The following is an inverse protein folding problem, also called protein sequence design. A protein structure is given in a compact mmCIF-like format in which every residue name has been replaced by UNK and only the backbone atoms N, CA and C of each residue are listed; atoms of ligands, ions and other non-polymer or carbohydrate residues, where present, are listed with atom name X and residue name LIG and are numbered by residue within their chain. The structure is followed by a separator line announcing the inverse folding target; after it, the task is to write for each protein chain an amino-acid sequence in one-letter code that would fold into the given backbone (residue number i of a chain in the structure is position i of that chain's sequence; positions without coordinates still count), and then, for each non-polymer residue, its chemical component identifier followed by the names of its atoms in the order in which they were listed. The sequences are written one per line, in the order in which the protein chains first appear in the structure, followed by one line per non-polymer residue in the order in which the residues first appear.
data_IF_692085346415
#
_entry.id   IF_692085346415
#
_cell.length_a   1.000
_cell.length_b   1.000
_cell.length_c   1.000
_cell.angle_alpha   90.00
_cell.angle_beta   90.00
_cell.angle_gamma   90.00
#
_symmetry.space_group_name_H-M   'P 1'
#
loop_
_entity.id
_entity.type
_entity.pdbx_description
1 polymer ?
#
# COMPACT_ATOMS: atom_id res chain seq x y z
N UNK A 1 34.81 40.00 -2.18
CA UNK A 1 33.73 39.47 -1.54
C UNK A 1 32.53 39.75 -0.88
N UNK A 2 31.78 39.66 -1.40
CA UNK A 2 30.22 41.12 -1.24
C UNK A 2 29.23 40.15 -0.18
N UNK A 3 28.98 40.82 1.00
CA UNK A 3 28.00 39.83 1.75
C UNK A 3 26.76 40.43 1.77
N UNK A 4 26.08 39.35 1.00
CA UNK A 4 24.37 39.21 0.40
C UNK A 4 23.78 39.36 1.52
N UNK A 5 23.71 38.92 2.26
CA UNK A 5 23.24 39.12 3.87
C UNK A 5 22.86 40.41 4.97
N UNK A 6 22.74 41.41 4.84
CA UNK A 6 22.62 42.17 6.00
C UNK A 6 21.21 41.88 6.94
N UNK A 7 22.12 40.75 8.16
CA UNK A 7 20.61 40.15 9.12
C UNK A 7 20.14 41.78 9.90
N UNK A 8 18.95 42.09 9.52
CA UNK A 8 18.06 42.76 10.09
C UNK A 8 18.49 42.45 11.79
N UNK A 9 18.47 43.74 12.76
CA UNK A 9 18.77 43.14 13.63
C UNK A 9 16.90 43.21 14.15
N UNK A 10 16.89 41.96 15.33
CA UNK A 10 15.33 42.28 15.42
C UNK A 10 14.50 43.46 16.42
N UNK A 11 15.29 44.17 16.95
CA UNK A 11 15.02 45.76 17.19
C UNK A 11 14.74 46.63 15.89
N UNK A 12 15.59 46.41 14.96
CA UNK A 12 14.91 46.91 13.73
C UNK A 12 13.44 46.73 12.96
N UNK A 13 12.95 45.38 13.00
CA UNK A 13 11.72 44.70 12.54
C UNK A 13 10.87 45.19 13.25
N UNK A 14 9.56 45.88 11.81
CA UNK A 14 8.14 46.03 12.40
C UNK A 14 7.64 45.04 13.68
N UNK A 15 7.03 45.68 14.20
CA UNK A 15 6.38 45.08 15.50
C UNK A 15 5.13 44.48 14.61
N UNK A 16 4.00 44.60 13.66
CA UNK A 16 3.24 44.13 12.73
C UNK A 16 3.78 42.47 12.14
N UNK A 17 5.09 42.45 11.59
CA UNK A 17 6.19 41.75 11.06
C UNK A 17 6.70 40.80 11.84
N UNK A 18 7.06 40.77 13.01
CA UNK A 18 7.54 39.91 14.54
C UNK A 18 5.84 39.68 14.74
N UNK A 19 4.81 39.74 15.03
CA UNK A 19 3.48 39.02 15.21
C UNK A 19 3.30 37.99 14.18
N UNK A 20 3.45 38.38 13.10
CA UNK A 20 3.31 37.86 11.65
C UNK A 20 4.63 36.58 11.80
N UNK A 21 5.85 36.95 11.91
CA UNK A 21 6.61 35.53 12.28
C UNK A 21 6.24 34.45 13.59
N UNK A 22 5.47 35.48 14.10
CA UNK A 22 5.07 33.85 15.60
C UNK A 22 4.14 33.37 14.98
N UNK A 23 3.39 33.69 14.31
CA UNK A 23 2.08 33.52 14.08
C UNK A 23 2.73 32.21 13.29
N UNK A 24 3.30 32.59 12.76
CA UNK A 24 3.44 31.66 11.08
C UNK A 24 4.82 30.46 12.25
N UNK A 25 5.75 30.95 13.10
CA UNK A 25 6.67 29.93 13.61
C UNK A 25 5.55 28.40 14.47
N UNK A 26 4.39 29.37 14.86
CA UNK A 26 3.48 28.71 15.76
C UNK A 26 2.61 27.53 14.33
N UNK A 27 2.05 28.16 13.45
CA UNK A 27 1.92 26.98 12.50
C UNK A 27 2.71 26.13 12.09
N UNK A 28 4.18 26.65 11.72
CA UNK A 28 5.25 25.71 11.35
C UNK A 28 4.84 24.25 12.46
N UNK A 29 5.29 24.72 13.89
CA UNK A 29 5.20 23.85 15.01
C UNK A 29 3.95 22.66 15.16
N UNK A 30 3.24 23.35 14.59
CA UNK A 30 1.71 22.57 14.16
C UNK A 30 1.75 21.32 13.32
N UNK A 31 2.39 21.86 12.27
CA UNK A 31 2.36 20.99 10.91
C UNK A 31 3.64 19.87 11.50
N UNK A 32 4.75 19.99 12.10
CA UNK A 32 5.36 19.14 12.21
C UNK A 32 5.33 17.66 12.98
N UNK A 33 4.44 18.26 13.74
CA UNK A 33 4.17 17.15 14.46
C UNK A 33 2.92 16.02 13.68
N UNK A 34 2.06 16.33 12.93
CA UNK A 34 1.29 16.12 11.90
C UNK A 34 1.97 14.76 10.95
N UNK A 35 3.09 15.95 10.42
CA UNK A 35 4.00 15.41 9.85
C UNK A 35 4.97 13.75 10.16
N UNK A 36 5.87 14.07 11.43
CA UNK A 36 6.30 12.82 12.09
C UNK A 36 5.43 11.60 12.05
N UNK A 37 4.22 12.04 12.88
CA UNK A 37 2.92 10.77 12.84
C UNK A 37 2.70 10.66 11.61
N UNK A 38 2.11 11.13 10.40
CA UNK A 38 2.33 10.58 9.08
C UNK A 38 3.42 9.45 8.75
N UNK A 39 5.05 9.91 9.00
CA UNK A 39 6.14 8.97 8.54
C UNK A 39 5.92 8.07 9.51
N UNK A 40 5.57 7.59 10.23
CA UNK A 40 5.03 6.80 11.76
C UNK A 40 4.34 6.08 10.87
N UNK A 41 3.28 6.72 10.69
CA UNK A 41 2.40 5.80 10.38
C UNK A 41 2.46 4.96 8.69
N UNK A 42 2.98 5.72 7.65
CA UNK A 42 3.59 4.90 6.47
C UNK A 42 4.72 3.85 7.03
N UNK A 43 5.24 4.19 7.77
CA UNK A 43 6.49 2.78 8.08
C UNK A 43 5.57 1.65 8.53
N UNK A 44 4.41 1.71 9.61
CA UNK A 44 4.28 1.01 9.84
C UNK A 44 3.52 -0.11 9.35
N UNK A 45 2.82 0.75 8.10
CA UNK A 45 1.51 0.34 7.36
C UNK A 45 2.94 -0.49 6.15
N UNK A 46 4.25 -0.02 5.83
CA UNK A 46 4.77 -0.82 4.85
C UNK A 46 5.07 -2.06 5.75
N UNK A 47 5.74 -2.24 6.69
CA UNK A 47 5.95 -3.03 7.72
C UNK A 47 4.31 -4.35 7.34
N UNK A 48 3.19 -3.71 8.13
CA UNK A 48 1.91 -4.46 7.74
C UNK A 48 1.82 -4.79 6.26
N UNK A 49 2.11 -4.30 4.98
CA UNK A 49 2.36 -5.19 3.97
C UNK A 49 2.69 -5.99 3.94
N UNK A 50 4.13 -6.11 3.95
CA UNK A 50 5.64 -6.89 3.86
C UNK A 50 4.68 -7.96 4.70
N UNK A 51 4.41 -8.06 6.13
CA UNK A 51 3.84 -9.49 6.74
C UNK A 51 2.86 -10.05 6.10
N UNK A 52 1.66 -9.13 5.82
CA UNK A 52 0.33 -9.56 4.82
C UNK A 52 0.95 -10.36 3.21
N UNK A 53 1.89 -9.78 2.45
CA UNK A 53 2.30 -10.41 1.24
C UNK A 53 3.14 -11.81 2.01
N UNK A 54 3.84 -11.66 3.00
CA UNK A 54 4.91 -13.12 3.46
C UNK A 54 4.03 -14.13 3.83
N UNK A 55 2.79 -13.82 4.90
CA UNK A 55 2.05 -14.60 4.96
C UNK A 55 1.85 -15.46 4.15
N UNK A 56 1.10 -14.82 3.04
CA UNK A 56 0.28 -15.07 1.88
C UNK A 56 1.44 -16.05 1.21
N UNK A 57 2.44 -15.78 0.50
CA UNK A 57 3.76 -16.63 0.05
C UNK A 57 4.24 -17.65 1.15
N UNK A 58 4.59 -17.78 2.14
CA UNK A 58 5.18 -18.81 2.98
C UNK A 58 4.21 -19.20 4.22
N UNK A 59 3.31 -18.56 4.09
CA UNK A 59 2.38 -19.26 5.20
C UNK A 59 3.01 -18.83 6.67
N UNK A 60 2.23 -19.22 8.01
CA UNK A 60 2.62 -19.11 8.98
C UNK A 60 2.80 -17.57 9.40
N UNK A 61 3.61 -16.94 10.68
CA UNK A 61 3.45 -15.86 11.17
C UNK A 61 5.10 -15.27 10.89
N UNK A 62 4.85 -14.37 9.70
CA UNK A 62 6.04 -13.62 8.56
C UNK A 62 5.80 -12.51 8.89
N UNK A 63 6.08 -11.70 9.98
CA UNK A 63 6.26 -10.41 10.28
C UNK A 63 7.74 -9.69 10.89
N UNK A 64 8.58 -10.39 10.09
CA UNK A 64 9.85 -9.87 9.73
C UNK A 64 10.26 -8.14 8.88
N UNK A 65 11.36 -7.73 9.13
CA UNK A 65 11.35 -6.38 8.27
C UNK A 65 12.47 -6.31 7.77
N UNK A 66 12.98 -7.87 7.65
CA UNK A 66 14.33 -7.43 6.42
C UNK A 66 14.01 -7.45 5.18
N UNK A 67 15.18 -8.54 4.67
CA UNK A 67 14.78 -9.15 3.03
C UNK A 67 13.73 -9.99 3.04
N UNK A 68 13.28 -9.90 1.40
CA UNK A 68 12.77 -11.45 1.65
C UNK A 68 13.63 -12.78 2.09
N UNK A 69 12.73 -13.19 3.30
CA UNK A 69 13.32 -14.55 3.76
C UNK A 69 13.44 -15.69 2.74
N UNK A 70 14.84 -16.41 3.12
CA UNK A 70 14.11 -17.61 1.99
C UNK A 70 13.25 -18.75 2.42
N UNK A 71 13.25 -19.45 1.30
CA UNK A 71 11.62 -20.41 1.43
C UNK A 71 12.36 -21.73 2.30
N UNK A 72 11.35 -20.95 3.72
CA UNK A 72 11.73 -22.53 4.83
C UNK A 72 11.16 -23.43 4.77
N UNK A 73 11.65 -24.72 5.82
CA UNK A 73 11.02 -25.77 5.37
C UNK A 73 9.43 -25.82 6.23
N UNK A 74 8.77 -24.76 6.51
CA UNK A 74 7.74 -25.01 7.74
C UNK A 74 6.73 -24.02 6.98
N UNK A 75 7.19 -23.74 5.64
CA UNK A 75 6.41 -23.32 4.65
C UNK A 75 5.57 -24.63 3.86
N UNK A 76 5.95 -25.47 3.65
CA UNK A 76 5.25 -27.03 3.72
C UNK A 76 5.16 -28.43 4.61
N UNK A 77 4.35 -28.78 3.85
CA UNK A 77 3.69 -29.92 4.67
C UNK A 77 4.86 -31.32 4.43
N UNK A 78 5.13 -32.37 5.60
CA UNK A 78 5.84 -33.46 5.06
C UNK A 78 5.12 -33.80 3.72
N UNK A 79 3.68 -34.49 3.23
CA UNK A 79 3.96 -35.07 2.24
C UNK A 79 2.41 -34.07 0.97
N UNK A 80 2.58 -34.36 -0.06
CA UNK A 80 1.62 -33.65 -1.20
C UNK A 80 0.33 -33.98 -0.55
N UNK A 81 -0.18 -35.33 -0.64
CA UNK A 81 -1.52 -35.55 -0.06
C UNK A 81 -1.47 -34.31 1.55
N UNK A 82 -0.50 -34.33 2.15
CA UNK A 82 -0.76 -33.40 3.54
C UNK A 82 -0.79 -32.37 2.85
N UNK A 83 -0.04 -31.62 2.02
CA UNK A 83 -0.49 -30.47 1.50
C UNK A 83 -1.37 -29.98 0.95
N UNK A 84 -1.89 -30.90 -0.06
CA UNK A 84 -3.02 -30.36 -1.38
C UNK A 84 -4.68 -31.32 -1.08
N UNK A 85 -4.59 -32.07 -0.06
CA UNK A 85 -5.88 -32.63 -0.09
C UNK A 85 -6.25 -32.53 1.24
N UNK A 86 -5.57 -32.63 2.37
CA UNK A 86 -5.60 -32.11 3.75
C UNK A 86 -5.75 -30.94 3.98
N UNK A 87 -6.53 -30.27 4.59
CA UNK A 87 -6.66 -28.83 4.86
C UNK A 87 -6.04 -28.39 6.18
N UNK A 88 -5.34 -29.32 6.99
CA UNK A 88 -4.79 -29.43 7.92
C UNK A 88 -3.60 -28.91 8.42
N UNK A 89 -2.79 -28.77 7.54
CA UNK A 89 -1.55 -28.29 7.73
C UNK A 89 -0.67 -26.68 8.23
N UNK A 90 0.06 -26.26 8.48
CA UNK A 90 0.35 -25.03 8.60
C UNK A 90 0.13 -24.02 7.78
N UNK A 91 -0.68 -23.36 8.06
CA UNK A 91 -2.16 -22.68 7.37
C UNK A 91 -1.29 -22.14 5.79
N UNK A 92 -2.15 -22.62 4.72
CA UNK A 92 -1.76 -22.67 3.39
C UNK A 92 -0.75 -21.85 2.92
N UNK A 93 0.16 -21.53 2.25
CA UNK A 93 0.73 -20.85 1.41
C UNK A 93 0.53 -20.59 -0.65
N UNK A 94 0.85 -19.66 -1.02
CA UNK A 94 1.20 -19.93 -2.16
C UNK A 94 2.17 -20.62 -2.73
N UNK A 95 3.07 -20.83 -2.57
CA UNK A 95 4.23 -21.54 -2.03
C UNK A 95 4.21 -23.36 -2.16
N UNK A 96 3.32 -23.16 -0.79
CA UNK A 96 2.60 -24.74 -0.92
C UNK A 96 1.79 -25.32 -2.17
N UNK A 97 0.98 -23.82 -2.34
CA UNK A 97 -0.04 -24.56 -3.95
C UNK A 97 0.95 -24.57 -5.11
N UNK A 98 2.00 -23.83 -5.14
CA UNK A 98 2.72 -24.14 -6.80
C UNK A 98 3.61 -25.56 -6.14
N UNK A 99 3.75 -26.04 -5.26
CA UNK A 99 3.82 -27.56 -5.12
C UNK A 99 2.73 -28.42 -5.61
N UNK A 100 1.82 -27.89 -5.01
CA UNK A 100 0.60 -29.09 -4.87
C UNK A 100 0.20 -29.07 -7.05
N UNK A 101 0.12 -28.13 -7.12
CA UNK A 101 0.08 -27.99 -9.20
C UNK A 101 1.50 -28.42 -10.08
N UNK A 102 2.08 -28.45 -9.31
CA UNK A 102 3.59 -28.96 -10.17
C UNK A 102 4.05 -30.33 -9.50
N UNK A 103 4.42 -30.58 -8.03
CA UNK A 103 5.01 -31.52 -7.56
C UNK A 103 3.75 -32.78 -7.35
N UNK A 104 4.40 -33.85 -7.39
CA UNK A 104 3.72 -35.71 -7.29
C UNK A 104 4.21 -36.06 -5.98
N UNK A 105 3.43 -36.77 -5.59
CA UNK A 105 3.59 -37.53 -4.15
C UNK A 105 4.69 -38.20 -4.26
N UNK A 106 4.57 -39.57 -5.03
CA UNK A 106 5.90 -40.49 -5.18
C UNK A 106 5.14 -41.45 -6.15
N UNK A 107 6.66 -41.16 -7.59
CA UNK A 107 6.59 -41.83 -8.62
C UNK A 107 7.69 -42.70 -8.42
N UNK A 108 7.63 -43.86 -9.17
CA UNK A 108 8.35 -44.76 -9.95
C UNK A 108 9.06 -44.13 -11.22
N UNK A 109 8.58 -43.41 -12.02
CA UNK A 109 8.88 -42.65 -13.20
C UNK A 109 9.09 -41.34 -12.85
N UNK A 110 10.35 -41.23 -12.58
CA UNK A 110 11.52 -40.30 -12.70
C UNK A 110 10.59 -39.07 -13.86
N UNK A 111 10.65 -39.40 -15.04
CA UNK A 111 9.88 -38.37 -16.08
C UNK A 111 8.56 -37.81 -15.63
N UNK A 112 8.14 -38.53 -14.95
CA UNK A 112 6.36 -37.96 -14.29
C UNK A 112 6.52 -36.26 -13.25
N UNK A 113 8.03 -36.45 -12.71
CA UNK A 113 7.72 -35.68 -11.49
C UNK A 113 8.01 -34.31 -11.89
N UNK A 114 8.61 -33.94 -13.01
CA UNK A 114 8.59 -32.42 -13.23
C UNK A 114 7.63 -31.73 -14.29
N UNK A 115 6.36 -32.00 -13.48
CA UNK A 115 5.04 -30.87 -14.15
C UNK A 115 5.27 -29.48 -14.21
N UNK A 116 4.80 -28.68 -14.79
CA UNK A 116 4.60 -27.31 -14.71
C UNK A 116 6.21 -26.80 -14.90
N UNK A 117 7.23 -27.56 -15.71
CA UNK A 117 8.85 -27.35 -16.43
C UNK A 117 8.63 -27.54 -18.00
N UNK A 118 7.83 -27.56 -18.91
CA UNK A 118 8.10 -27.98 -20.29
C UNK A 118 8.38 -27.07 -21.01
N UNK A 119 8.02 -25.82 -20.69
CA UNK A 119 8.18 -24.79 -21.40
C UNK A 119 9.96 -23.89 -21.22
N UNK A 120 11.05 -24.48 -20.36
CA UNK A 120 11.99 -24.32 -19.38
C UNK A 120 13.08 -25.27 -19.89
N UNK A 121 14.08 -25.27 -21.03
CA UNK A 121 15.37 -26.16 -21.13
C UNK A 121 16.43 -26.02 -20.18
N UNK A 122 16.36 -27.07 -19.84
CA UNK A 122 17.40 -27.42 -18.64
C UNK A 122 16.89 -27.10 -17.39
N UNK A 123 15.77 -27.05 -16.83
CA UNK A 123 15.01 -26.72 -15.39
C UNK A 123 14.23 -27.72 -15.17
N UNK A 124 14.45 -28.60 -14.96
CA UNK A 124 13.71 -29.58 -13.92
C UNK A 124 13.90 -30.22 -12.71
N UNK A 125 12.82 -31.35 -12.59
CA UNK A 125 13.44 -31.69 -10.83
C UNK A 125 13.41 -33.44 -10.90
N UNK A 126 13.65 -34.38 -10.11
CA UNK A 126 13.51 -35.57 -10.36
C UNK A 126 13.02 -35.81 -8.35
N UNK A 127 12.29 -35.07 -8.04
CA UNK A 127 12.56 -35.44 -6.44
C UNK A 127 10.97 -35.49 -6.01
N UNK A 128 10.30 -36.31 -5.21
CA UNK A 128 9.07 -36.30 -5.28
C UNK A 128 8.59 -35.33 -3.44
N UNK A 129 7.15 -34.74 -3.66
CA UNK A 129 6.99 -34.30 -2.52
C UNK A 129 6.73 -34.77 -1.25
N UNK A 130 7.72 -35.75 -0.92
CA UNK A 130 7.17 -36.51 0.36
C UNK A 130 8.11 -36.16 1.70
N UNK A 131 8.80 -34.97 1.31
CA UNK A 131 9.32 -34.45 3.02
C UNK A 131 9.21 -33.29 2.46
N UNK A 132 9.09 -31.95 3.84
CA UNK A 132 9.25 -30.89 3.87
C UNK A 132 10.33 -29.97 2.52
N UNK A 133 11.17 -30.59 3.08
CA UNK A 133 12.59 -30.12 2.51
C UNK A 133 12.56 -30.58 0.95
N UNK A 134 12.10 -31.54 0.71
CA UNK A 134 11.68 -31.23 -0.89
C UNK A 134 10.76 -30.64 -1.37
N UNK A 135 9.80 -30.33 -0.65
CA UNK A 135 8.85 -29.41 -1.00
C UNK A 135 9.79 -27.95 -1.44
N UNK A 136 10.89 -27.69 -0.29
CA UNK A 136 11.99 -26.33 -0.40
C UNK A 136 12.49 -26.55 -2.01
N UNK A 137 13.10 -27.42 -2.43
CA UNK A 137 13.99 -28.05 -3.35
C UNK A 137 12.97 -27.86 -4.94
N UNK A 138 12.01 -28.24 -5.48
CA UNK A 138 11.13 -28.71 -5.64
C UNK A 138 10.65 -26.80 -6.06
N UNK A 139 10.23 -26.32 -5.32
CA UNK A 139 9.68 -24.71 -5.49
C UNK A 139 10.79 -24.01 -5.77
N UNK A 140 12.30 -24.20 -5.41
CA UNK A 140 13.46 -23.45 -5.89
C UNK A 140 13.61 -23.62 -7.43
N UNK A 141 13.58 -24.03 -7.77
CA UNK A 141 13.24 -25.00 -9.54
C UNK A 141 12.09 -24.24 -10.42
N UNK A 142 11.06 -24.29 -9.28
CA UNK A 142 9.72 -23.72 -9.46
C UNK A 142 9.69 -22.02 -10.21
N UNK A 143 10.32 -21.91 -8.78
CA UNK A 143 10.25 -20.18 -8.65
C UNK A 143 11.28 -19.73 -9.65
N UNK A 144 12.55 -20.63 -10.12
CA UNK A 144 13.41 -19.80 -11.10
C UNK A 144 12.80 -20.00 -12.15
N UNK A 145 11.99 -21.14 -12.86
CA UNK A 145 11.19 -20.81 -14.02
C UNK A 145 10.35 -19.44 -14.00
N UNK A 146 9.64 -19.47 -12.95
CA UNK A 146 9.04 -18.29 -13.17
C UNK A 146 9.50 -17.10 -13.43
N UNK A 147 10.77 -16.67 -12.83
CA UNK A 147 11.59 -15.61 -12.94
C UNK A 147 12.05 -15.40 -14.45
N UNK A 148 12.14 -16.23 -14.80
CA UNK A 148 12.44 -16.68 -16.56
C UNK A 148 10.88 -16.39 -17.41
N UNK A 149 10.39 -17.17 -16.78
CA UNK A 149 9.01 -16.97 -18.05
C UNK A 149 7.99 -15.66 -17.34
N UNK A 150 8.38 -14.88 -16.84
CA UNK A 150 6.68 -14.07 -16.10
C UNK A 150 7.53 -12.72 -15.95
N UNK A 151 7.54 -11.25 -16.27
CA UNK A 151 7.86 -10.30 -15.77
C UNK A 151 7.34 -9.89 -14.51
N UNK A 152 8.26 -9.65 -13.53
CA UNK A 152 7.54 -9.19 -11.91
C UNK A 152 6.49 -7.90 -11.82
N UNK A 153 5.54 -8.49 -11.65
CA UNK A 153 4.25 -7.41 -11.65
C UNK A 153 4.93 -6.66 -10.52
N UNK A 154 4.42 -4.82 -10.65
CA UNK A 154 4.08 -4.22 -9.56
C UNK A 154 3.35 -4.90 -8.31
N UNK A 155 3.34 -4.67 -7.19
CA UNK A 155 2.52 -4.91 -5.85
C UNK A 155 1.69 -3.81 -5.84
N UNK A 156 0.53 -4.14 -6.12
CA UNK A 156 -0.58 -2.67 -6.51
C UNK A 156 -2.23 -3.48 -6.23
N UNK A 157 -2.46 -2.15 -5.20
CA UNK A 157 -3.90 -3.17 -5.35
C UNK A 157 -4.64 -3.53 -6.23
N UNK A 158 -4.62 -2.96 -7.45
CA UNK A 158 -5.08 -3.55 -8.58
C UNK A 158 -4.74 -4.60 -9.22
N UNK A 159 -3.05 -4.68 -9.22
CA UNK A 159 -2.76 -6.67 -9.62
C UNK A 159 -3.02 -7.24 -8.73
N UNK A 160 -3.36 -6.76 -7.41
CA UNK A 160 -3.59 -7.95 -6.48
C UNK A 160 -5.08 -8.74 -6.90
N UNK A 161 -6.14 -7.23 -6.72
CA UNK A 161 -7.63 -7.74 -7.08
C UNK A 161 -7.24 -8.44 -8.69
N UNK A 162 -6.62 -8.30 -9.59
CA UNK A 162 -6.60 -8.75 -11.11
C UNK A 162 -5.97 -10.36 -11.01
N UNK A 163 -5.15 -10.47 -10.06
CA UNK A 163 -4.36 -12.02 -9.68
C UNK A 163 -5.52 -12.69 -8.91
N UNK A 164 -6.16 -12.18 -7.95
CA UNK A 164 -6.95 -12.73 -6.86
C UNK A 164 -8.40 -13.12 -7.93
N UNK A 165 -8.66 -12.20 -8.86
CA UNK A 165 -10.03 -12.67 -9.29
C UNK A 165 -9.88 -13.87 -10.78
N UNK A 166 -8.58 -14.00 -11.51
CA UNK A 166 -8.28 -14.81 -11.92
C UNK A 166 -8.13 -16.51 -11.57
N UNK A 167 -7.40 -16.08 -10.38
CA UNK A 167 -7.57 -17.54 -9.46
C UNK A 167 -8.99 -17.62 -9.07
N UNK A 168 -9.78 -17.14 -8.66
CA UNK A 168 -11.15 -17.43 -8.41
C UNK A 168 -11.88 -17.92 -9.56
N UNK A 169 -11.69 -17.50 -10.77
CA UNK A 169 -12.59 -18.07 -12.17
C UNK A 169 -11.50 -19.47 -12.70
N UNK A 170 -10.65 -19.70 -12.09
CA UNK A 170 -10.36 -20.96 -12.27
C UNK A 170 -10.23 -22.29 -11.22
N UNK A 171 -10.59 -21.58 -10.13
CA UNK A 171 -11.39 -22.74 -9.25
C UNK A 171 -12.50 -23.18 -10.08
N UNK A 172 -12.74 -24.56 -9.59
CA UNK A 172 -13.87 -25.50 -9.72
C UNK A 172 -14.02 -25.53 -11.57
N UNK A 173 -12.81 -24.77 -12.02
CA UNK A 173 -13.29 -25.23 -13.53
C UNK A 173 -13.48 -26.92 -14.49
N UNK A 174 -12.33 -28.02 -13.47
CA UNK A 174 -12.77 -29.05 -14.28
C UNK A 174 -13.84 -29.71 -13.57
N UNK A 175 -15.03 -30.25 -13.84
CA UNK A 175 -15.93 -31.05 -13.80
C UNK A 175 -15.74 -32.44 -13.20
N UNK A 176 -15.00 -32.86 -11.95
CA UNK A 176 -15.11 -33.95 -11.94
C UNK A 176 -16.37 -35.09 -12.02
N UNK A 177 -16.58 -36.25 -12.31
CA UNK A 177 -17.69 -36.94 -12.17
C UNK A 177 -17.76 -37.85 -11.15
N UNK A 178 -17.15 -38.62 -10.36
CA UNK A 178 -17.28 -39.47 -8.93
C UNK A 178 -16.72 -38.84 -7.71
N UNK A 179 -16.13 -37.53 -7.85
CA UNK A 179 -14.87 -37.20 -7.07
C UNK A 179 -15.95 -36.30 -6.05
N UNK A 180 -15.53 -35.62 -5.14
CA UNK A 180 -15.81 -35.25 -3.83
C UNK A 180 -16.52 -33.66 -4.34
N UNK A 181 -17.65 -33.24 -3.81
CA UNK A 181 -17.98 -31.92 -4.70
C UNK A 181 -18.13 -31.53 -5.93
N UNK A 182 -17.10 -32.95 -6.62
CA UNK A 182 -17.32 -32.50 -8.17
C UNK A 182 -16.22 -31.83 -8.75
N UNK A 183 -15.51 -31.73 -7.52
CA UNK A 183 -13.98 -30.71 -8.40
C UNK A 183 -14.58 -29.47 -8.08
N UNK A 184 -15.48 -28.73 -7.75
CA UNK A 184 -16.02 -27.92 -7.48
C UNK A 184 -14.85 -26.41 -6.90
N UNK A 185 -14.25 -27.23 -5.72
CA UNK A 185 -13.18 -26.59 -4.47
C UNK A 185 -12.34 -26.70 -5.13
N UNK A 186 -12.02 -27.33 -6.31
CA UNK A 186 -10.36 -27.74 -7.16
C UNK A 186 -9.89 -26.84 -7.38
N UNK A 187 -8.68 -26.21 -7.64
CA UNK A 187 -7.33 -25.69 -8.45
C UNK A 187 -6.80 -26.58 -8.91
N UNK A 188 -6.48 -26.71 -10.23
CA UNK A 188 -5.93 -27.36 -10.87
C UNK A 188 -7.25 -28.15 -11.80
N UNK A 189 -6.22 -29.28 -12.76
CA UNK A 189 -7.41 -30.21 -13.03
C UNK A 189 -7.72 -31.82 -12.64
N UNK A 190 -7.23 -31.89 -11.33
CA UNK A 190 -7.08 -32.94 -10.14
C UNK A 190 -7.84 -34.17 -11.33
N UNK A 191 -7.99 -35.30 -10.33
CA UNK A 191 -8.31 -36.65 -10.60
C UNK A 191 -9.57 -37.15 -10.07
N UNK A 192 -10.58 -37.57 -11.54
CA UNK A 192 -11.70 -38.02 -11.31
C UNK A 192 -11.45 -39.55 -9.93
N UNK A 193 -11.91 -38.84 -8.44
CA UNK A 193 -12.05 -39.57 -8.08
C UNK A 193 -12.73 -39.44 -6.49
N UNK A 194 -12.76 -40.25 -5.22
CA UNK A 194 -12.72 -40.24 -4.04
C UNK A 194 -12.01 -39.05 -3.05
N UNK A 195 -10.75 -39.37 -3.66
CA UNK A 195 -9.95 -38.36 -3.31
C UNK A 195 -9.19 -37.55 -4.37
N UNK A 196 -9.10 -36.48 -4.25
CA UNK A 196 -8.40 -35.59 -5.65
C UNK A 196 -7.32 -35.55 -4.95
N UNK A 197 -5.87 -35.32 -6.22
CA UNK A 197 -5.15 -34.32 -5.44
C UNK A 197 -4.23 -35.13 -4.92
N UNK A 198 -3.59 -36.47 -4.89
CA UNK A 198 -3.09 -36.91 -3.78
C UNK A 198 -1.90 -37.15 -4.26
N UNK A 199 -1.64 -36.73 -5.76
CA UNK A 199 0.11 -36.69 -6.55
C UNK A 199 0.40 -37.78 -7.27
N UNK A 200 -0.38 -39.03 -7.05
CA UNK A 200 -0.17 -40.51 -7.37
C UNK A 200 -0.28 -41.06 -8.91
N UNK A 201 -0.33 -39.66 -9.62
CA UNK A 201 -0.80 -39.68 -11.26
C UNK A 201 0.29 -38.69 -12.07
N UNK A 202 0.28 -39.56 -12.99
CA UNK A 202 1.15 -38.41 -14.05
C UNK A 202 0.51 -37.11 -14.48
N UNK A 203 1.11 -35.84 -15.04
CA UNK A 203 1.76 -35.05 -15.34
C UNK A 203 0.17 -33.99 -15.50
N UNK A 204 -0.87 -34.51 -15.52
CA UNK A 204 -2.01 -34.12 -16.18
C UNK A 204 -3.01 -33.91 -15.39
N UNK A 205 -2.85 -34.15 -14.11
CA UNK A 205 -4.18 -34.70 -12.97
C UNK A 205 -3.96 -33.87 -11.62
N UNK A 206 -2.79 -33.08 -11.52
CA UNK A 206 -2.20 -32.20 -10.30
C UNK A 206 -3.55 -31.03 -10.12
N UNK A 207 -3.41 -31.44 -8.43
CA UNK A 207 -4.38 -30.09 -8.03
C UNK A 207 -4.49 -29.65 -6.60
N UNK A 208 -4.64 -28.35 -6.67
CA UNK A 208 -5.21 -28.25 -4.85
C UNK A 208 -6.73 -28.47 -4.79
N UNK A 209 -7.08 -29.37 -3.60
CA UNK A 209 -8.24 -29.11 -3.14
C UNK A 209 -8.62 -28.14 -1.87
N UNK A 210 -9.14 -27.37 -2.10
CA UNK A 210 -9.94 -26.59 -0.98
C UNK A 210 -11.76 -26.92 0.09
N UNK A 211 -12.30 -28.10 -0.53
CA UNK A 211 -13.36 -28.70 -0.17
C UNK A 211 -13.19 -28.48 1.36
N UNK A 212 -12.63 -28.85 2.01
CA UNK A 212 -12.70 -29.20 3.15
C UNK A 212 -12.70 -27.64 4.12
N UNK A 213 -11.77 -26.81 3.59
CA UNK A 213 -12.18 -25.98 3.98
C UNK A 213 -12.86 -24.37 3.58
N UNK A 214 -13.78 -24.64 2.92
CA UNK A 214 -15.32 -24.47 2.44
C UNK A 214 -16.17 -25.00 3.59
N UNK A 215 -15.71 -26.42 3.99
CA UNK A 215 -16.73 -27.17 4.65
C UNK A 215 -16.98 -27.14 5.79
N UNK A 216 -15.63 -26.19 6.07
CA UNK A 216 -15.88 -26.12 7.79
C UNK A 216 -16.54 -25.19 8.76
N UNK A 217 -17.92 -24.73 7.93
CA UNK A 217 -18.65 -23.95 8.10
C UNK A 217 -19.74 -23.43 7.00
N UNK A 218 -21.10 -23.76 7.04
CA UNK A 218 -22.26 -23.60 5.99
C UNK A 218 -21.97 -22.10 5.23
N UNK A 219 -20.96 -21.55 5.57
CA UNK A 219 -20.76 -20.18 4.89
C UNK A 219 -19.64 -19.42 4.38
N UNK A 220 -18.62 -19.95 4.61
CA UNK A 220 -17.13 -20.04 4.81
C UNK A 220 -16.91 -18.70 3.55
N UNK A 221 -16.20 -17.74 4.05
CA UNK A 221 -16.22 -16.75 2.45
C UNK A 221 -14.76 -17.32 2.21
N UNK A 222 -14.43 -16.85 0.67
CA UNK A 222 -13.18 -17.28 0.13
C UNK A 222 -11.58 -16.92 1.31
N UNK A 223 -11.86 -15.89 1.29
CA UNK A 223 -10.67 -15.22 2.21
C UNK A 223 -11.00 -15.40 3.63
N UNK A 224 -11.53 -16.36 4.14
CA UNK A 224 -11.63 -17.55 5.38
C UNK A 224 -11.08 -18.60 5.10
N UNK A 225 -11.53 -19.05 4.10
CA UNK A 225 -11.33 -20.70 3.74
C UNK A 225 -9.94 -20.65 2.90
N UNK A 226 -9.66 -20.25 2.21
CA UNK A 226 -7.91 -19.54 1.73
C UNK A 226 -7.59 -18.89 2.31
N UNK A 227 -6.28 -19.07 3.24
CA UNK A 227 -5.61 -18.77 4.16
C UNK A 227 -4.47 -17.13 3.01
N UNK A 228 -3.77 -17.48 2.26
CA UNK A 228 -2.92 -16.62 1.29
C UNK A 228 -3.70 -15.91 0.75
N UNK A 229 -4.97 -16.09 0.39
CA UNK A 229 -6.41 -15.11 -0.21
C UNK A 229 -6.46 -14.45 0.81
N UNK A 230 -6.92 -14.39 1.43
CA UNK A 230 -7.27 -13.42 2.76
C UNK A 230 -5.96 -12.64 3.18
N UNK A 231 -4.72 -12.98 3.13
CA UNK A 231 -3.68 -12.33 3.43
C UNK A 231 -3.21 -11.38 2.08
N UNK A 232 -3.70 -11.92 1.17
CA UNK A 232 -3.33 -11.15 -0.20
C UNK A 232 -4.80 -9.50 0.08
N UNK A 233 -5.82 -9.97 0.26
CA UNK A 233 -7.21 -8.86 0.52
C UNK A 233 -6.59 -8.19 1.29
N UNK A 234 -6.18 -8.43 2.28
CA UNK A 234 -5.40 -7.66 4.14
C UNK A 234 -4.51 -6.61 2.90
N UNK A 235 -3.07 -7.31 2.36
CA UNK A 235 -2.18 -6.80 1.55
C UNK A 235 -2.78 -5.68 0.89
N UNK A 236 -3.88 -5.74 0.11
CA UNK A 236 -4.64 -5.07 -0.83
C UNK A 236 -5.12 -3.52 -0.03
N UNK A 237 -6.00 -3.93 1.10
CA UNK A 237 -5.99 -3.03 1.77
C UNK A 237 -5.25 -2.12 2.70
N UNK A 238 -4.36 -2.74 2.96
CA UNK A 238 -2.88 -1.77 3.59
C UNK A 238 -2.46 -1.07 2.16
N UNK A 239 -2.04 -1.52 0.99
CA UNK A 239 -1.69 -0.50 0.06
C UNK A 239 -2.37 1.11 -0.35
N UNK A 240 -4.01 0.00 -0.53
CA UNK A 240 -4.77 1.51 -0.34
C UNK A 240 -5.15 2.33 0.79
N UNK A 241 -4.65 1.99 2.19
CA UNK A 241 -4.61 2.51 3.15
C UNK A 241 -3.74 3.69 3.12
N UNK A 242 -2.09 2.82 2.23
CA UNK A 242 -0.88 3.82 1.88
C UNK A 242 -0.71 4.77 1.14
N UNK A 243 -1.57 5.00 0.00
CA UNK A 243 -1.88 5.36 -0.94
C UNK A 243 -2.38 7.03 -0.48
N UNK A 244 -3.87 6.58 0.89
CA UNK A 244 -3.88 8.07 1.47
C UNK A 244 -3.63 8.64 2.30
N UNK A 245 -2.32 7.86 2.88
CA UNK A 245 -1.23 8.42 4.35
C UNK A 245 -0.12 9.29 2.83
N UNK A 246 -0.12 8.43 2.19
CA UNK A 246 1.23 9.50 0.95
C UNK A 246 0.33 10.72 0.74
N UNK A 247 -0.89 10.51 0.37
CA UNK A 247 -1.36 11.64 0.11
C UNK A 247 -1.31 13.13 1.57
N UNK A 248 -1.86 12.55 2.42
CA UNK A 248 -1.94 13.15 3.53
C UNK A 248 -0.56 13.67 3.76
N UNK A 249 0.55 13.02 3.85
CA UNK A 249 1.95 13.49 4.20
C UNK A 249 2.25 14.70 2.81
N UNK A 250 2.12 14.55 1.78
CA UNK A 250 2.35 15.34 0.59
C UNK A 250 1.59 16.82 0.65
N UNK A 251 0.17 16.52 1.08
CA UNK A 251 0.10 18.06 1.66
C UNK A 251 0.12 18.33 2.92
N UNK A 252 0.52 17.91 3.93
CA UNK A 252 0.98 18.64 5.07
C UNK A 252 2.37 19.20 4.63
N UNK A 253 3.58 18.46 3.85
CA UNK A 253 5.34 18.77 3.77
C UNK A 253 4.30 20.13 2.58
N UNK A 254 3.78 20.15 1.89
CA UNK A 254 3.08 21.20 0.61
C UNK A 254 3.05 22.44 1.22
N UNK A 255 2.07 22.07 2.98
CA UNK A 255 1.81 23.52 3.66
C UNK A 255 2.74 23.72 4.47
N UNK A 256 4.02 22.75 4.83
CA UNK A 256 5.51 23.51 5.13
C UNK A 256 6.12 24.40 4.48
N UNK A 257 6.25 23.75 3.13
CA UNK A 257 6.73 24.54 2.25
C UNK A 257 6.37 26.16 1.82
N UNK A 258 5.45 26.26 1.66
CA UNK A 258 4.41 27.33 1.54
C UNK A 258 4.33 28.26 3.09
N UNK A 259 4.35 27.73 4.19
CA UNK A 259 4.87 28.33 5.72
C UNK A 259 6.23 29.13 5.12
N UNK A 260 7.44 28.41 4.71
CA UNK A 260 8.59 28.71 4.64
C UNK A 260 9.06 30.02 3.76
N UNK A 261 8.42 29.90 2.61
CA UNK A 261 8.08 30.56 1.60
C UNK A 261 7.19 32.18 2.39
N UNK A 262 6.41 32.01 3.14
CA UNK A 262 5.90 33.29 3.24
C UNK A 262 6.73 33.84 4.54
N UNK A 263 7.73 32.68 5.49
CA UNK A 263 8.35 33.60 5.98
C UNK A 263 9.27 34.19 5.83
N UNK A 264 10.33 33.82 4.23
CA UNK A 264 11.09 34.33 3.71
C UNK A 264 10.71 35.60 3.36
N UNK A 265 9.11 35.66 2.54
CA UNK A 265 8.51 37.30 2.21
C UNK A 265 8.66 38.09 2.76
N UNK A 266 8.00 37.83 4.21
CA UNK A 266 8.21 38.48 5.28
C UNK A 266 9.48 39.16 6.34
N UNK A 267 10.37 38.12 5.46
CA UNK A 267 11.99 38.79 6.25
C UNK A 267 12.23 39.83 4.95
N UNK A 268 12.09 39.32 3.55
CA UNK A 268 12.48 40.52 2.32
C UNK A 268 11.84 41.56 2.93
N UNK A 269 10.83 41.41 2.89
CA UNK A 269 9.30 43.05 2.96
C UNK A 269 9.83 43.71 4.33
N UNK A 270 10.50 43.15 6.01
CA UNK A 270 11.34 43.59 6.62
C UNK A 270 12.69 44.43 6.37
N UNK A 271 13.22 43.68 5.63
CA UNK A 271 14.54 44.19 5.09
C UNK A 271 14.95 45.30 4.11
N UNK A 272 13.42 45.42 3.61
CA UNK A 272 13.49 46.42 2.38
C UNK A 272 12.38 47.53 2.93
N UNK A 273 12.34 47.83 3.48
CA UNK A 273 11.04 49.20 4.06
C UNK A 273 10.59 49.79 3.02
N UNK A 274 9.59 49.95 2.04
CA UNK A 274 9.32 51.07 1.26
C UNK A 274 9.81 52.40 1.75
N UNK A 275 10.40 53.14 1.04
CA UNK A 275 10.72 54.41 0.92
C UNK A 275 9.83 55.22 1.75
N UNK A 276 9.71 56.02 2.55
CA UNK A 276 8.87 56.90 3.72
C UNK A 276 9.00 57.67 2.96
N UNK A 277 7.24 57.75 2.70
CA UNK A 277 6.28 59.53 2.66
C UNK A 277 5.98 59.50 4.25
N UNK A 278 6.83 61.10 4.64
CA UNK A 278 6.63 61.68 5.69
C UNK A 278 5.27 61.72 5.88
N UNK A 279 4.47 61.26 7.30
CA UNK A 279 3.00 61.52 7.53
C UNK A 279 2.88 60.43 8.81
N UNK A 280 2.66 60.87 9.61
CA UNK A 280 2.13 59.88 10.58
C UNK A 280 0.61 59.55 10.89
N UNK A 281 0.43 58.13 10.27
CA UNK A 281 0.03 57.29 10.26
C UNK A 281 0.37 55.85 10.00
N UNK A 282 0.54 55.24 10.58
CA UNK A 282 1.26 53.29 9.82
C UNK A 282 0.32 53.32 9.41
N UNK A 283 0.68 52.93 8.17
CA UNK A 283 -0.14 52.11 7.10
C UNK A 283 -0.29 50.56 7.68
N UNK A 284 -1.13 50.49 8.17
CA UNK A 284 -1.41 48.76 8.18
C UNK A 284 -1.59 48.43 7.00
N UNK A 285 -0.67 47.71 6.16
CA UNK A 285 -0.44 47.47 4.77
C UNK A 285 -2.07 46.30 4.93
N UNK A 286 -2.65 46.89 3.94
CA UNK A 286 -3.92 45.75 4.43
C UNK A 286 -4.13 44.31 3.30
N UNK A 287 -2.55 44.82 2.33
CA UNK A 287 -2.74 43.90 1.41
C UNK A 287 -1.49 42.46 1.95
N UNK A 288 -1.24 42.65 3.08
CA UNK A 288 -0.52 41.74 3.68
C UNK A 288 -1.15 41.18 4.42
N UNK A 289 -2.23 40.99 4.96
CA UNK A 289 -2.60 40.90 6.15
C UNK A 289 -4.34 40.49 5.37
N UNK A 290 -4.27 40.56 4.12
CA UNK A 290 -5.28 39.62 3.58
C UNK A 290 -4.94 38.40 2.69
N UNK A 291 -3.62 38.33 2.52
CA UNK A 291 -2.80 37.08 1.74
C UNK A 291 -2.82 36.14 2.76
N UNK A 292 -2.77 36.37 4.29
CA UNK A 292 -2.48 35.43 5.79
C UNK A 292 -4.05 35.33 6.01
N UNK A 293 -4.96 35.56 5.60
CA UNK A 293 -6.36 35.84 6.20
C UNK A 293 -6.89 34.64 5.11
N UNK A 294 -6.81 35.08 3.84
CA UNK A 294 -7.42 34.54 2.80
C UNK A 294 -6.24 33.54 1.78
N UNK A 295 -5.80 32.22 2.14
CA UNK A 295 -4.80 31.51 1.24
C UNK A 295 -5.24 31.44 -0.49
N UNK A 296 -4.50 32.39 -1.17
CA UNK A 296 -4.90 32.36 -2.56
C UNK A 296 -4.81 30.87 -3.47
N UNK A 297 -4.32 30.17 -2.49
CA UNK A 297 -3.96 29.08 -4.09
C UNK A 297 -4.08 27.50 -3.47
N UNK A 298 -4.89 27.14 -3.88
CA UNK A 298 -5.41 25.13 -4.07
C UNK A 298 -6.19 25.19 -2.53
N UNK A 299 -7.67 25.43 -2.00
CA UNK A 299 -8.21 24.76 -1.05
C UNK A 299 -9.64 24.94 -1.75
N UNK A 300 -10.12 23.46 -1.16
CA UNK A 300 -11.59 22.98 -1.26
C UNK A 300 -12.08 24.13 -0.77
N UNK A 301 -13.86 24.01 -0.88
CA UNK A 301 -14.69 25.02 -0.22
C UNK A 301 -14.84 24.95 1.30
N UNK A 302 -14.35 23.77 1.47
CA UNK A 302 -14.53 23.26 3.14
C UNK A 302 -13.25 23.91 3.92
N UNK A 303 -12.22 24.58 3.51
CA UNK A 303 -11.16 24.87 3.91
C UNK A 303 -10.84 26.33 3.84
N UNK A 304 -11.58 27.20 3.02
CA UNK A 304 -12.03 28.72 2.85
C UNK A 304 -12.41 29.15 4.17
N UNK A 305 -11.77 29.53 4.62
CA UNK A 305 -12.23 30.31 5.99
C UNK A 305 -13.27 31.06 5.82
N UNK A 306 -14.49 30.88 6.20
CA UNK A 306 -15.88 31.52 5.58
C UNK A 306 -16.05 33.06 6.77
N UNK A 307 -15.51 33.13 7.61
CA UNK A 307 -15.32 34.62 8.55
C UNK A 307 -15.13 35.25 7.97
N UNK A 308 -13.78 35.46 7.18
CA UNK A 308 -13.23 36.52 6.27
C UNK A 308 -13.11 36.12 4.80
N UNK A 309 -13.57 35.03 4.27
CA UNK A 309 -13.43 34.40 3.04
C UNK A 309 -14.33 34.14 1.87
N UNK A 310 -14.43 34.48 0.62
CA UNK A 310 -15.54 34.28 -0.37
C UNK A 310 -14.73 33.18 -1.05
N UNK A 311 -15.31 31.63 -0.77
CA UNK A 311 -14.68 30.69 -1.99
C UNK A 311 -15.20 31.08 -3.89
N UNK A 312 -14.33 31.50 -4.54
CA UNK A 312 -15.01 31.52 -5.95
C UNK A 312 -14.60 30.10 -6.33
N UNK A 313 -16.07 29.34 -6.81
CA UNK A 313 -16.01 27.91 -7.42
C UNK A 313 -15.73 28.75 -8.86
N UNK A 314 -15.20 29.85 -9.45
CA UNK A 314 -14.58 29.68 -11.03
C UNK A 314 -13.55 29.56 -11.50
N UNK A 315 -12.46 30.47 -10.62
CA UNK A 315 -11.24 30.54 -10.19
C UNK A 315 -10.58 29.18 -9.33
N UNK A 316 -11.68 28.65 -8.66
CA UNK A 316 -11.24 27.38 -7.32
C UNK A 316 -10.28 28.74 -6.44
N UNK A 317 -10.42 29.40 -6.10
CA UNK A 317 -9.41 30.17 -5.28
C UNK A 317 -10.12 30.87 -3.69
N UNK A 318 -9.73 30.95 -2.60
CA UNK A 318 -10.35 31.85 -1.52
C UNK A 318 -9.80 33.83 -1.83
N UNK A 319 -10.96 34.82 -1.83
CA UNK A 319 -10.94 35.75 -1.43
C UNK A 319 -11.62 36.32 -0.63
N UNK A 320 -10.76 37.84 -0.55
CA UNK A 320 -11.32 38.14 0.83
C UNK A 320 -13.10 38.79 0.61
N UNK A 321 -13.62 39.15 1.59
CA UNK A 321 -14.59 39.35 1.48
C UNK A 321 -14.85 40.69 1.28
N UNK A 322 -15.59 41.53 0.17
CA UNK A 322 -15.79 42.60 0.18
C UNK A 322 -16.75 43.42 1.50
N UNK A 323 -16.19 44.36 2.15
CA UNK A 323 -16.56 44.80 3.37
C UNK A 323 -17.11 45.38 3.39
N UNK A 324 -18.66 44.93 4.83
CA UNK A 324 -18.98 46.18 5.13
C UNK A 324 -18.54 46.87 6.04
N UNK A 325 -17.61 47.51 5.84
CA UNK A 325 -16.99 48.43 7.30
C UNK A 325 -18.56 49.99 7.06
N UNK A 326 -19.30 49.69 7.83
CA UNK A 326 -20.27 50.87 8.28
C UNK A 326 -19.76 51.82 8.20
N UNK A 327 -20.42 53.08 7.46
CA UNK A 327 -20.03 54.49 7.10
C UNK A 327 -20.07 54.92 8.79
N UNK A 328 -19.94 55.72 9.51
CA UNK A 328 -20.03 56.79 10.39
C UNK A 328 -20.13 57.80 9.16
N UNK A 329 -21.35 58.46 9.49
CA UNK A 329 -21.79 59.83 8.25
C UNK A 329 -21.52 60.67 9.18
N UNK A 330 -20.76 61.66 9.21
CA UNK A 330 -20.78 62.69 10.08
C UNK A 330 -21.67 63.81 9.22
N UNK A 331 -22.28 64.44 10.31
CA UNK A 331 -23.15 66.03 10.16
C UNK A 331 -22.95 66.49 11.28
N UNK A 332 -22.48 67.83 11.46
CA UNK A 332 -22.92 68.63 12.49
C UNK A 332 -21.98 69.15 13.02
#
# INVERSE_FOLDING_TARGET
GNQKYKLVKSKDTPTSTIKLLDATRKRDGQIREPISKSTEELSTNATNVRAATRRAFLGGDRSDNGAFPAMPEDAFTATHVGACLTLNGQEKSLASDMECLCGTGSSPDTSTLSVCTADTTGLTYNTDYNTASNGVTIYKTLHSICEQTAEAQPLTPTTITTQLHAFTTLLGRYTLGSATDKGNFAYGKGQDGTTQCTGNQASEHSCVNYAAAFKQNTRTKIGQAIKWYGRLMEARKKLVERKQLLRKLTHQRTKLISLAESMHSLYETAANPPATKTGNTAPEDPTLNTQIKCPKTNITPAECPTTNCDYDDTTKECKTKAGTETQETGIG
#
